data_IF_535357765177
#
_entry.id   IF_535357765177
#
_cell.length_a   1.000
_cell.length_b   1.000
_cell.length_c   1.000
_cell.angle_alpha   90.00
_cell.angle_beta   90.00
_cell.angle_gamma   90.00
#
_symmetry.space_group_name_H-M   'P 1'
#
loop_
_entity.id
_entity.type
_entity.pdbx_description
1 polymer ?
#
# COMPACT_ATOMS: atom_id res chain seq x y z
N UNK A 1 11.74 -13.48 -11.78
CA UNK A 1 12.21 -12.59 -10.76
C UNK A 1 12.85 -12.06 -10.88
N UNK A 2 12.10 -10.53 -10.45
CA UNK A 2 12.56 -9.08 -10.53
C UNK A 2 13.55 -9.11 -9.28
N UNK A 3 14.92 -8.95 -10.64
CA UNK A 3 16.17 -8.61 -9.70
C UNK A 3 16.26 -7.00 -8.73
N UNK A 4 16.60 -7.00 -7.84
CA UNK A 4 16.61 -6.04 -6.62
C UNK A 4 17.12 -4.48 -7.98
N UNK A 5 17.68 -5.02 -8.52
CA UNK A 5 18.35 -3.54 -9.37
C UNK A 5 16.81 -2.63 -10.17
N UNK A 6 16.10 -3.66 -10.43
CA UNK A 6 14.74 -3.06 -10.82
C UNK A 6 13.86 -2.21 -9.91
N UNK A 7 14.11 -2.93 -8.27
CA UNK A 7 13.59 -2.41 -7.44
C UNK A 7 14.10 -0.95 -7.02
N UNK A 8 15.54 -1.04 -7.14
CA UNK A 8 16.34 0.19 -6.55
C UNK A 8 16.02 1.34 -7.83
N UNK A 9 15.85 0.58 -8.98
CA UNK A 9 15.79 1.65 -10.31
C UNK A 9 14.45 2.33 -10.46
N UNK A 10 13.19 1.82 -9.73
CA UNK A 10 12.17 2.30 -9.69
C UNK A 10 12.26 2.80 -8.43
N UNK A 11 13.03 3.08 -6.88
CA UNK A 11 12.74 3.84 -6.03
C UNK A 11 13.63 4.67 -5.83
N UNK A 12 14.54 5.16 -6.92
CA UNK A 12 15.27 6.28 -7.61
C UNK A 12 14.30 6.88 -8.35
N UNK A 13 13.90 6.64 -9.37
CA UNK A 13 12.57 7.04 -10.01
C UNK A 13 11.81 7.79 -9.27
N UNK A 14 11.61 7.39 -8.63
CA UNK A 14 10.08 7.87 -7.76
C UNK A 14 10.57 9.21 -6.94
N UNK A 15 11.79 9.03 -6.14
CA UNK A 15 12.01 9.82 -4.89
C UNK A 15 12.74 11.14 -6.15
N UNK A 16 12.97 10.88 -7.23
CA UNK A 16 13.28 11.94 -8.51
C UNK A 16 12.36 12.35 -8.87
N UNK A 17 10.66 11.90 -9.45
CA UNK A 17 9.74 12.22 -9.18
C UNK A 17 9.14 13.47 -8.36
N UNK A 18 9.08 12.74 -7.09
CA UNK A 18 9.02 13.12 -5.90
C UNK A 18 9.59 14.64 -5.96
N UNK A 19 10.38 14.98 -6.03
CA UNK A 19 11.52 16.13 -5.98
C UNK A 19 10.80 16.61 -6.80
N UNK A 20 10.89 16.41 -7.89
CA UNK A 20 10.77 17.42 -9.10
C UNK A 20 9.20 17.87 -9.45
N UNK A 21 8.26 16.83 -8.75
CA UNK A 21 6.92 17.58 -8.18
C UNK A 21 6.07 18.64 -7.41
N UNK A 22 7.50 18.24 -6.24
CA UNK A 22 8.17 19.41 -5.23
C UNK A 22 8.19 20.64 -5.38
N UNK A 23 9.12 20.74 -6.57
CA UNK A 23 10.30 21.57 -7.07
C UNK A 23 9.07 22.43 -7.42
N UNK A 24 8.42 21.54 -8.83
CA UNK A 24 7.61 22.57 -9.84
C UNK A 24 5.98 22.44 -9.89
N UNK A 25 5.40 21.86 -9.43
CA UNK A 25 4.13 21.55 -9.48
C UNK A 25 3.75 21.48 -8.17
N UNK A 26 3.55 20.67 -7.14
CA UNK A 26 3.25 20.84 -5.56
C UNK A 26 4.47 21.46 -4.73
N UNK A 27 3.91 22.63 -4.25
CA UNK A 27 5.08 23.17 -3.16
C UNK A 27 4.38 22.30 -1.85
N UNK A 28 5.51 22.31 -1.00
CA UNK A 28 5.21 22.14 0.03
C UNK A 28 4.23 22.43 1.09
N UNK A 29 3.61 23.15 0.86
CA UNK A 29 2.46 24.02 1.62
C UNK A 29 1.06 23.63 1.39
N UNK A 30 1.20 22.26 -0.15
CA UNK A 30 0.53 22.06 -0.63
C UNK A 30 0.00 20.75 -0.14
N UNK A 31 -1.36 19.69 0.10
CA UNK A 31 -1.53 17.89 0.24
C UNK A 31 -0.70 17.64 -1.03
N UNK A 32 0.47 16.34 -1.03
CA UNK A 32 1.37 16.27 -2.45
C UNK A 32 0.35 15.00 -3.11
N UNK A 33 -0.72 15.16 -3.49
CA UNK A 33 -1.67 14.69 -3.98
C UNK A 33 -1.09 14.06 -5.08
N UNK A 34 -0.87 14.55 -6.03
CA UNK A 34 0.21 14.16 -7.28
C UNK A 34 1.23 12.50 -6.75
N UNK A 35 2.09 13.21 -5.97
CA UNK A 35 3.45 12.44 -5.23
C UNK A 35 2.42 10.64 -4.72
N UNK A 36 1.28 10.71 -3.92
CA UNK A 36 0.96 10.16 -3.14
C UNK A 36 -0.21 9.33 -4.22
N UNK A 37 -0.64 9.60 -5.25
CA UNK A 37 -1.63 9.10 -6.31
C UNK A 37 -0.54 8.14 -6.96
N UNK A 38 0.56 8.10 -7.63
CA UNK A 38 1.90 7.58 -7.95
C UNK A 38 2.42 6.54 -7.27
N UNK A 39 2.77 7.19 -5.94
CA UNK A 39 2.78 6.16 -5.45
C UNK A 39 1.74 4.33 -4.58
N UNK A 40 0.75 5.25 -5.20
CA UNK A 40 -0.72 4.30 -4.71
C UNK A 40 -0.73 3.36 -6.08
N UNK A 41 -0.46 4.06 -6.95
CA UNK A 41 -0.72 2.95 -8.09
C UNK A 41 0.59 2.20 -8.42
N UNK A 42 2.00 2.30 -8.04
CA UNK A 42 3.23 1.90 -7.76
C UNK A 42 2.80 1.14 -6.97
N UNK A 43 2.57 0.75 -5.73
CA UNK A 43 2.48 -0.20 -4.73
C UNK A 43 1.10 -1.20 -5.34
N UNK A 44 -0.07 -0.97 -5.63
CA UNK A 44 -0.96 -1.53 -6.00
C UNK A 44 -0.30 -2.38 -7.56
N UNK A 45 0.23 -2.04 -8.16
CA UNK A 45 0.98 -2.91 -9.66
C UNK A 45 2.12 -4.03 -8.52
N UNK A 46 3.12 -3.30 -7.36
CA UNK A 46 3.26 -4.35 -7.19
C UNK A 46 3.32 -5.38 -6.06
N UNK A 47 1.45 -4.88 -5.72
CA UNK A 47 0.79 -6.02 -4.96
C UNK A 47 0.21 -6.69 -5.74
N UNK A 48 -0.39 -6.58 -7.07
CA UNK A 48 -0.49 -7.33 -7.79
C UNK A 48 0.43 -8.67 -8.56
N UNK A 49 1.36 -8.12 -8.41
CA UNK A 49 2.61 -8.84 -9.21
C UNK A 49 3.11 -9.73 -8.28
N UNK A 50 3.71 -9.30 -7.04
CA UNK A 50 3.39 -10.39 -5.92
C UNK A 50 2.15 -11.17 -6.26
N UNK A 51 1.03 -11.41 -5.55
CA UNK A 51 0.12 -12.06 -5.81
C UNK A 51 0.15 -13.05 -7.38
N UNK A 52 0.57 -12.25 -8.30
CA UNK A 52 0.18 -13.36 -9.07
C UNK A 52 1.53 -14.26 -9.37
N UNK A 53 2.68 -14.03 -8.82
CA UNK A 53 3.65 -15.04 -8.43
C UNK A 53 3.22 -16.00 -7.48
N UNK A 54 2.99 -15.56 -6.53
CA UNK A 54 2.52 -16.62 -5.38
C UNK A 54 1.19 -17.34 -5.66
N UNK A 55 0.45 -16.94 -6.57
CA UNK A 55 -0.34 -18.13 -7.16
C UNK A 55 -0.42 -18.86 -7.71
N UNK A 56 0.85 -18.52 -8.64
CA UNK A 56 1.43 -19.76 -10.21
C UNK A 56 2.10 -20.78 -9.26
N UNK A 57 2.61 -20.20 -8.11
CA UNK A 57 3.47 -21.32 -7.02
C UNK A 57 3.10 -21.82 -6.43
N UNK A 58 1.44 -21.94 -6.32
CA UNK A 58 0.34 -22.46 -5.46
C UNK A 58 0.14 -24.01 -5.26
N UNK A 59 1.47 -25.13 -5.57
CA UNK A 59 1.34 -26.46 -5.20
C UNK A 59 1.44 -26.40 -4.11
N UNK A 60 -0.10 -27.16 -3.59
CA UNK A 60 0.42 -27.34 -1.78
C UNK A 60 0.41 -25.92 -0.99
N UNK A 61 0.63 -24.84 -1.51
CA UNK A 61 0.52 -23.96 -0.06
C UNK A 61 -0.24 -23.31 0.28
N UNK A 62 -0.57 -23.49 1.53
CA UNK A 62 -1.42 -22.68 2.43
C UNK A 62 -1.11 -21.06 2.93
N UNK A 63 -1.21 -20.22 1.45
CA UNK A 63 -1.54 -18.59 1.71
C UNK A 63 -1.65 -17.86 2.70
N UNK A 64 -2.62 -18.60 3.27
CA UNK A 64 -3.03 -17.34 4.50
C UNK A 64 -2.38 -18.01 5.85
N UNK A 65 -0.93 -18.73 5.97
CA UNK A 65 -0.59 -19.17 7.06
C UNK A 65 1.17 -18.28 6.63
N UNK A 66 1.26 -17.79 5.73
CA UNK A 66 1.99 -16.77 5.02
C UNK A 66 2.23 -15.82 5.63
N UNK A 67 2.81 -15.12 6.82
CA UNK A 67 2.69 -13.64 7.16
C UNK A 67 2.64 -12.30 5.69
N UNK A 68 3.64 -12.94 4.60
CA UNK A 68 3.66 -11.76 3.69
C UNK A 68 2.62 -11.75 2.50
N UNK A 69 1.69 -13.06 2.32
CA UNK A 69 0.52 -12.96 1.99
C UNK A 69 -0.13 -11.35 2.06
N UNK A 70 -0.34 -11.37 4.04
CA UNK A 70 -1.64 -10.56 5.13
C UNK A 70 -0.73 -9.18 4.39
N UNK A 71 0.56 -8.85 4.67
CA UNK A 71 1.19 -8.09 4.41
C UNK A 71 0.83 -7.38 2.89
N UNK A 72 0.62 -8.30 2.01
CA UNK A 72 0.44 -7.93 0.33
C UNK A 72 -1.07 -7.64 0.76
N UNK A 73 -1.69 -8.07 1.00
CA UNK A 73 -3.58 -8.05 0.99
C UNK A 73 -3.62 -6.70 2.16
N UNK A 74 -3.10 -6.37 3.00
CA UNK A 74 -3.22 -5.04 3.65
C UNK A 74 -2.81 -3.81 2.84
N UNK A 75 -2.05 -4.41 1.90
CA UNK A 75 -1.09 -2.97 0.91
C UNK A 75 -2.07 -2.53 -0.06
N UNK A 76 -2.54 -3.76 -1.16
CA UNK A 76 -3.45 -3.69 -1.96
C UNK A 76 -4.90 -3.09 -1.50
N UNK A 77 -5.55 -3.63 -0.46
CA UNK A 77 -6.68 -3.04 -0.17
C UNK A 77 -6.88 -1.67 0.42
N UNK A 78 -5.43 -1.16 0.97
CA UNK A 78 -5.49 0.23 1.27
C UNK A 78 -5.42 1.18 0.10
N UNK A 79 -4.24 0.97 -0.65
CA UNK A 79 -3.89 1.39 -1.63
C UNK A 79 -5.31 1.73 -2.76
N UNK A 80 -5.51 0.60 -3.11
CA UNK A 80 -6.49 0.34 -3.71
C UNK A 80 -7.71 0.70 -3.32
N UNK A 81 -8.46 0.82 -2.16
CA UNK A 81 -9.50 1.79 -1.78
C UNK A 81 -9.62 3.36 -1.25
N UNK A 82 -8.31 3.48 -1.05
CA UNK A 82 -7.75 5.28 -0.99
C UNK A 82 -7.32 5.77 -2.28
N UNK A 83 -6.68 4.97 -3.61
CA UNK A 83 -6.55 5.98 -4.81
C UNK A 83 -7.52 6.68 -5.01
N UNK A 84 -8.62 6.89 -4.99
CA UNK A 84 -9.81 7.60 -5.66
C UNK A 84 -9.50 8.82 -4.58
N UNK A 85 -9.12 8.88 -3.24
CA UNK A 85 -9.64 9.57 -2.34
C UNK A 85 -7.93 10.72 -2.41
N UNK A 86 -7.18 10.05 -2.17
CA UNK A 86 -6.24 10.99 -2.42
C UNK A 86 -5.55 11.51 -4.19
N UNK A 87 -6.48 11.22 -5.14
CA UNK A 87 -5.79 12.08 -6.46
C UNK A 87 -6.99 13.46 -6.05
N UNK A 88 -8.38 13.41 -5.19
CA UNK A 88 -8.98 14.69 -5.29
C UNK A 88 -8.49 15.13 -4.28
N UNK A 89 -8.18 14.59 -2.89
CA UNK A 89 -7.45 15.31 -1.74
C UNK A 89 -7.62 16.82 -1.78
N UNK A 90 -6.69 17.20 -2.67
CA UNK A 90 -6.98 18.88 -2.91
C UNK A 90 -7.75 19.66 -3.24
N UNK A 91 -9.08 19.22 -3.98
CA UNK A 91 -10.10 19.51 -4.46
C UNK A 91 -11.47 19.37 -3.18
N UNK A 92 -11.06 18.22 -2.50
CA UNK A 92 -11.92 18.31 -1.31
C UNK A 92 -11.93 19.80 0.19
N UNK A 93 -10.61 20.57 -0.40
CA UNK A 93 -10.13 21.54 0.54
C UNK A 93 -11.45 22.42 0.56
N UNK A 94 -12.43 22.66 -0.20
CA UNK A 94 -13.72 23.77 -0.74
C UNK A 94 -15.25 22.93 -0.29
N UNK A 95 -14.51 21.67 -0.63
CA UNK A 95 -15.53 20.79 -0.61
C UNK A 95 -16.24 20.92 1.07
N UNK A 96 -17.93 20.97 1.14
CA UNK A 96 -18.98 20.70 2.52
C UNK A 96 -18.61 19.49 3.45
N UNK A 97 -18.16 20.15 4.70
CA UNK A 97 -17.96 19.31 6.27
C UNK A 97 -18.62 16.84 5.94
N UNK A 98 -19.88 17.41 5.32
CA UNK A 98 -20.49 16.14 5.00
C UNK A 98 -20.19 15.24 4.38
N UNK A 99 -19.49 16.16 2.45
CA UNK A 99 -18.76 15.60 1.63
C UNK A 99 -17.35 15.32 2.88
N UNK A 100 -16.64 15.82 3.37
CA UNK A 100 -15.24 15.57 3.86
C UNK A 100 -15.59 14.42 4.70
N UNK A 101 -16.97 14.09 5.45
CA UNK A 101 -16.79 13.33 6.42
C UNK A 101 -16.95 11.75 6.39
N UNK A 102 -17.86 11.73 4.81
CA UNK A 102 -17.58 10.67 4.42
C UNK A 102 -16.28 10.39 3.78
N UNK A 103 -15.59 10.68 3.09
CA UNK A 103 -14.82 10.44 2.20
C UNK A 103 -13.51 9.94 3.36
N UNK A 104 -13.41 10.78 4.40
CA UNK A 104 -12.48 10.58 5.13
C UNK A 104 -12.89 9.35 6.12
N UNK A 105 -13.98 9.03 6.33
CA UNK A 105 -14.38 8.13 6.94
C UNK A 105 -14.66 6.93 6.28
N UNK A 106 -14.68 6.68 4.39
CA UNK A 106 -14.43 5.77 3.65
C UNK A 106 -12.79 5.20 3.75
N UNK A 107 -12.18 6.40 3.83
CA UNK A 107 -10.43 5.98 4.61
C UNK A 107 -10.13 5.63 5.74
N UNK A 108 -10.93 5.70 7.02
CA UNK A 108 -10.63 5.31 8.68
C UNK A 108 -11.13 3.71 8.02
N UNK A 109 -12.19 3.38 7.69
CA UNK A 109 -12.52 2.01 7.15
C UNK A 109 -11.67 1.22 6.45
N UNK A 110 -10.80 1.77 5.57
CA UNK A 110 -9.77 1.26 4.96
C UNK A 110 -8.39 1.01 5.58
N UNK A 111 -8.21 2.11 6.44
CA UNK A 111 -7.32 2.02 7.63
C UNK A 111 -6.83 0.68 8.35
N UNK A 112 -8.02 1.00 8.87
CA UNK A 112 -9.08 -0.29 10.35
C UNK A 112 -8.73 -1.14 9.23
N UNK A 113 -9.18 -1.84 7.99
CA UNK A 113 -8.57 -3.47 7.37
C UNK A 113 -7.13 -3.25 7.25
N UNK A 114 -6.80 -2.22 7.02
CA UNK A 114 -5.57 -2.07 7.00
C UNK A 114 -4.33 -2.95 7.66
N UNK A 115 -4.79 -2.28 9.18
CA UNK A 115 -4.37 -2.68 10.49
C UNK A 115 -4.76 -3.72 10.93
N UNK A 116 -5.21 -4.27 10.91
CA UNK A 116 -6.27 -5.65 11.05
C UNK A 116 -5.24 -7.25 10.30
N UNK A 117 -4.90 -6.81 8.87
CA UNK A 117 -4.10 -7.77 8.48
C UNK A 117 -3.03 -7.39 8.50
N UNK A 118 -2.35 -5.95 8.73
CA UNK A 118 -0.98 -6.35 9.36
C UNK A 118 -1.14 -6.91 10.91
N UNK A 119 -1.28 -6.75 11.89
CA UNK A 119 -1.59 -7.60 13.17
C UNK A 119 -1.88 -9.20 12.81
N UNK A 120 -2.54 -9.57 12.00
CA UNK A 120 -2.76 -11.13 11.55
C UNK A 120 -1.10 -11.20 10.80
N UNK A 121 -0.63 -10.69 10.05
CA UNK A 121 0.80 -10.84 9.72
C UNK A 121 1.81 -11.41 10.12
N UNK A 122 1.68 -10.59 11.69
CA UNK A 122 2.76 -10.32 12.50
C UNK A 122 2.32 -11.60 13.80
N UNK A 123 1.01 -11.93 13.98
CA UNK A 123 0.25 -13.05 14.34
C UNK A 123 1.44 -14.26 14.16
N UNK A 124 1.28 -14.23 12.62
CA UNK A 124 1.18 -15.57 12.31
C UNK A 124 3.30 -15.71 12.24
N UNK A 125 3.80 -14.75 11.68
CA UNK A 125 5.03 -14.74 12.25
C UNK A 125 5.84 -14.95 13.80
N UNK A 126 4.90 -14.75 14.29
CA UNK A 126 5.20 -15.20 16.08
C UNK A 126 4.75 -16.23 16.35
N UNK A 127 3.43 -17.04 15.63
CA UNK A 127 3.78 -18.32 15.80
C UNK A 127 4.79 -18.99 15.08
N UNK A 128 5.26 -19.02 13.62
CA UNK A 128 6.37 -19.64 13.29
C UNK A 128 7.61 -19.64 13.90
N UNK A 129 7.63 -18.68 14.64
CA UNK A 129 9.48 -18.12 16.00
C UNK A 129 9.29 -18.85 16.83
N UNK A 130 7.58 -19.20 17.77
CA UNK A 130 7.55 -19.99 18.84
C UNK A 130 8.05 -21.09 18.16
N UNK A 131 7.68 -22.01 17.17
CA UNK A 131 7.50 -23.04 16.46
C UNK A 131 9.27 -23.73 16.69
N UNK A 132 9.93 -22.75 15.60
CA UNK A 132 11.18 -23.35 15.53
C UNK A 132 11.88 -23.58 16.66
N UNK A 133 11.35 -22.44 17.74
CA UNK A 133 12.20 -22.66 19.29
C UNK A 133 11.89 -23.29 20.14
N UNK A 134 11.28 -24.41 19.92
CA UNK A 134 11.11 -25.74 20.40
C UNK A 134 10.99 -27.19 19.57
N UNK A 135 11.50 -27.29 18.65
CA UNK A 135 12.21 -28.19 17.72
C UNK A 135 14.01 -28.36 18.08
#
# INVERSE_FOLDING_TARGET
>A
MIKSVYVLAVMIAFALFAIINTVFFQSLKQFNSHTIFVECILLIVLAILYFYKELRDLENRHLERVPMFWINASVLTYFSGSLVLFYVANDLISESMKTKGVIWGTHALFNIVHYILYAIALLIRNQEKTRTSKS
#
